data_IF_972500405453
#
_entry.id   IF_972500405453
#
_cell.length_a   1.000
_cell.length_b   1.000
_cell.length_c   1.000
_cell.angle_alpha   90.00
_cell.angle_beta   90.00
_cell.angle_gamma   90.00
#
_symmetry.space_group_name_H-M   'P 1'
#
loop_
_entity.id
_entity.type
_entity.pdbx_description
1 polymer ?
#
# COMPACT_ATOMS: atom_id res chain seq x y z
N UNK A 1 8.67 -1.75 -18.93
CA UNK A 1 9.52 -1.40 -18.11
C UNK A 1 10.53 -2.27 -17.28
N UNK A 2 11.59 -2.86 -17.33
CA UNK A 2 11.99 -3.77 -16.37
C UNK A 2 12.35 -3.29 -15.33
N UNK A 3 11.98 -2.52 -14.74
CA UNK A 3 11.80 -1.69 -13.37
C UNK A 3 10.71 -3.25 -12.30
N UNK A 4 9.38 -3.26 -13.19
CA UNK A 4 8.44 -4.26 -12.82
C UNK A 4 9.15 -5.57 -12.80
N UNK A 5 9.62 -6.41 -11.87
CA UNK A 5 9.87 -7.95 -12.50
C UNK A 5 8.84 -9.20 -11.96
N UNK A 6 8.01 -8.70 -11.15
CA UNK A 6 6.92 -9.80 -10.93
C UNK A 6 5.51 -8.83 -11.05
N UNK A 7 4.28 -9.73 -11.38
CA UNK A 7 2.78 -9.10 -11.40
C UNK A 7 1.88 -10.31 -10.71
N UNK A 8 1.28 -10.16 -9.68
CA UNK A 8 0.04 -10.83 -9.51
C UNK A 8 -1.07 -10.17 -9.46
N UNK A 9 -2.19 -10.26 -9.63
CA UNK A 9 -3.21 -10.35 -9.75
C UNK A 9 -4.40 -10.92 -8.97
N UNK A 10 -4.47 -10.35 -7.27
CA UNK A 10 -5.64 -11.41 -6.99
C UNK A 10 -7.06 -11.16 -6.88
N UNK A 11 -7.53 -10.06 -7.90
CA UNK A 11 -8.96 -9.67 -8.12
C UNK A 11 -9.51 -10.36 -9.07
N UNK A 12 -8.98 -10.43 -10.24
CA UNK A 12 -9.63 -11.18 -11.52
C UNK A 12 -8.52 -12.76 -11.74
N UNK A 13 -7.52 -13.06 -11.25
CA UNK A 13 -7.05 -14.62 -12.14
C UNK A 13 -6.78 -14.74 -10.64
N UNK A 14 -6.66 -14.53 -9.82
CA UNK A 14 -5.78 -15.09 -7.96
C UNK A 14 -4.33 -15.75 -8.81
N UNK A 15 -3.36 -15.57 -10.07
CA UNK A 15 -2.46 -15.75 -10.36
C UNK A 15 -1.50 -14.82 -10.51
N UNK A 16 0.05 -15.50 -10.63
CA UNK A 16 1.67 -14.55 -10.76
C UNK A 16 1.08 -14.09 -12.81
N UNK A 17 1.66 -12.88 -12.94
CA UNK A 17 1.11 -12.83 -14.14
C UNK A 17 2.31 -11.95 -15.14
N UNK A 18 2.79 -11.99 -16.47
CA UNK A 18 3.75 -11.85 -17.08
C UNK A 18 3.30 -10.04 -16.48
N UNK A 19 4.72 -9.20 -15.79
CA UNK A 19 4.83 -8.34 -15.28
C UNK A 19 5.25 -7.34 -16.32
N UNK A 20 5.16 -7.54 -17.77
CA UNK A 20 4.78 -6.77 -19.04
C UNK A 20 3.56 -6.19 -19.12
N UNK A 21 2.85 -7.44 -18.87
CA UNK A 21 0.88 -6.78 -18.99
C UNK A 21 0.75 -6.32 -17.36
N UNK A 22 1.77 -5.77 -16.86
CA UNK A 22 1.36 -5.40 -15.19
C UNK A 22 0.45 -3.80 -15.41
N UNK A 23 -0.89 -3.91 -14.89
CA UNK A 23 -1.84 -2.45 -15.03
C UNK A 23 -2.27 -2.16 -13.89
N UNK A 24 -3.36 -1.09 -13.75
CA UNK A 24 -3.39 -0.36 -12.56
C UNK A 24 -4.88 0.11 -12.92
N UNK A 25 -6.01 -0.20 -12.13
CA UNK A 25 -7.28 0.08 -12.90
C UNK A 25 -7.46 0.98 -12.78
N UNK A 26 -6.87 1.73 -11.66
CA UNK A 26 -7.16 3.44 -11.47
C UNK A 26 -5.79 3.91 -11.95
N UNK A 27 -5.49 5.23 -10.63
CA UNK A 27 -4.27 5.70 -10.57
C UNK A 27 -3.49 6.04 -9.45
N UNK A 28 -3.96 4.99 -8.63
CA UNK A 28 -3.78 5.82 -7.26
C UNK A 28 -2.75 4.74 -7.17
N UNK A 29 -2.65 3.18 -7.36
CA UNK A 29 -1.42 2.15 -7.00
C UNK A 29 -0.26 3.09 -8.11
N UNK A 30 -0.06 2.86 -9.17
CA UNK A 30 0.67 3.92 -10.01
C UNK A 30 1.31 5.38 -9.43
N UNK A 31 0.43 5.81 -8.85
CA UNK A 31 0.72 7.11 -8.24
C UNK A 31 1.74 6.52 -6.89
N UNK A 32 1.21 6.13 -6.59
CA UNK A 32 1.84 5.32 -5.32
C UNK A 32 3.44 5.02 -5.57
N UNK A 33 3.05 4.04 -6.36
CA UNK A 33 4.57 3.25 -6.98
C UNK A 33 5.35 4.72 -7.46
N UNK A 34 4.83 5.56 -8.20
CA UNK A 34 6.01 6.76 -8.53
C UNK A 34 6.54 7.64 -7.35
N UNK A 35 5.92 7.89 -6.34
CA UNK A 35 6.29 8.38 -5.34
C UNK A 35 7.40 7.66 -4.30
N UNK A 36 7.39 6.40 -4.57
CA UNK A 36 8.11 5.00 -4.07
C UNK A 36 9.02 5.07 -4.52
N UNK A 37 9.01 4.99 -5.91
CA UNK A 37 10.63 4.13 -6.55
C UNK A 37 10.43 4.88 -7.83
N UNK A 38 9.88 6.02 -8.40
CA UNK A 38 9.95 6.70 -9.60
C UNK A 38 11.19 7.03 -10.00
N UNK A 39 11.89 6.27 -11.52
CA UNK A 39 13.13 6.86 -12.14
C UNK A 39 13.09 8.29 -12.85
N UNK A 40 12.34 9.24 -12.55
CA UNK A 40 11.99 10.59 -13.03
C UNK A 40 12.42 10.44 -14.84
N UNK A 41 12.07 9.54 -15.21
CA UNK A 41 12.44 9.27 -16.50
C UNK A 41 11.15 9.96 -17.48
N UNK A 42 10.09 10.21 -16.88
CA UNK A 42 8.87 11.04 -17.15
C UNK A 42 9.06 12.25 -18.10
N UNK A 43 8.12 13.05 -18.47
CA UNK A 43 8.05 14.52 -18.83
C UNK A 43 8.25 15.36 -17.55
N UNK A 44 8.92 16.21 -17.58
CA UNK A 44 9.38 17.56 -16.55
C UNK A 44 7.86 17.80 -16.50
N UNK A 45 7.54 18.21 -15.21
CA UNK A 45 6.57 19.24 -14.74
C UNK A 45 6.45 20.35 -15.58
N UNK A 46 5.33 20.80 -16.21
CA UNK A 46 5.44 22.03 -16.85
C UNK A 46 5.54 23.33 -16.37
N UNK A 47 5.20 23.28 -14.94
CA UNK A 47 5.14 24.34 -14.32
C UNK A 47 6.43 24.53 -14.03
N UNK A 48 7.33 23.75 -13.42
CA UNK A 48 8.80 23.92 -12.30
C UNK A 48 9.58 23.07 -13.14
N UNK A 49 9.65 22.39 -14.68
CA UNK A 49 10.60 22.09 -15.17
C UNK A 49 11.27 20.72 -14.42
N UNK A 50 10.83 20.70 -13.05
CA UNK A 50 11.46 19.91 -12.44
C UNK A 50 10.93 17.75 -12.73
N UNK A 51 11.82 17.19 -12.75
CA UNK A 51 11.33 15.72 -12.85
C UNK A 51 11.17 15.01 -11.32
N UNK A 52 9.66 14.25 -11.51
CA UNK A 52 10.12 13.41 -10.00
C UNK A 52 10.16 12.57 -10.27
N UNK A 53 11.23 12.36 -9.37
CA UNK A 53 11.93 11.08 -9.20
C UNK A 53 11.49 10.51 -7.61
N UNK A 54 11.38 9.20 -7.42
CA UNK A 54 11.02 8.46 -6.33
C UNK A 54 11.81 8.90 -5.13
N UNK A 55 11.52 8.05 -4.01
CA UNK A 55 12.76 7.89 -2.67
C UNK A 55 13.13 6.84 -2.77
N UNK A 56 13.35 5.87 -3.65
CA UNK A 56 14.28 4.57 -3.91
C UNK A 56 14.42 4.43 -5.83
N UNK A 57 14.61 5.43 -6.22
CA UNK A 57 14.94 4.90 -7.70
C UNK A 57 15.48 3.77 -8.42
N UNK A 58 15.92 3.42 -7.64
CA UNK A 58 16.78 2.13 -7.53
C UNK A 58 16.39 0.86 -7.70
N UNK A 59 15.38 0.85 -6.60
CA UNK A 59 14.32 -0.48 -6.20
C UNK A 59 13.63 -0.92 -7.71
N UNK A 60 13.37 -2.49 -7.46
CA UNK A 60 12.77 -2.79 -8.41
C UNK A 60 11.39 -3.09 -7.83
N UNK A 61 10.10 -2.94 -8.35
CA UNK A 61 8.88 -3.24 -8.23
C UNK A 61 8.25 -4.68 -8.22
N UNK A 62 7.45 -4.85 -7.52
CA UNK A 62 6.19 -5.87 -7.49
C UNK A 62 5.07 -5.41 -7.68
N UNK A 63 4.67 -5.43 -8.63
CA UNK A 63 2.81 -5.26 -8.93
C UNK A 63 2.03 -6.33 -7.95
N UNK A 64 1.56 -5.85 -6.87
CA UNK A 64 0.10 -7.03 -6.45
C UNK A 64 -0.94 -6.08 -6.70
N UNK A 65 -1.99 -6.59 -7.92
CA UNK A 65 -3.23 -5.67 -7.60
C UNK A 65 -4.30 -6.42 -6.72
N UNK A 66 -4.61 -5.80 -5.57
CA UNK A 66 -5.41 -6.61 -5.15
C UNK A 66 -6.47 -5.39 -4.16
N UNK A 67 -6.91 -4.41 -4.85
CA UNK A 67 -7.84 -3.93 -4.69
C UNK A 67 -8.74 -3.10 -5.70
N UNK A 68 -9.90 -2.40 -5.52
CA UNK A 68 -10.98 -1.38 -6.40
C UNK A 68 -12.02 -2.55 -6.62
N UNK A 69 -12.42 -3.48 -6.26
CA UNK A 69 -13.65 -3.87 -6.17
C UNK A 69 -14.41 -4.10 -4.41
N UNK A 70 -13.58 -3.90 -3.95
CA UNK A 70 -14.24 -4.28 -2.48
C UNK A 70 -13.93 -5.57 -1.36
N UNK A 71 -13.19 -6.75 -2.31
CA UNK A 71 -13.43 -7.59 -1.50
C UNK A 71 -11.96 -7.29 -0.70
N UNK A 72 -11.83 -7.96 0.91
CA UNK A 72 -10.92 -7.92 1.70
C UNK A 72 -9.86 -9.21 1.31
N UNK A 73 -10.91 -10.27 1.08
CA UNK A 73 -10.12 -11.28 0.55
C UNK A 73 -8.69 -11.22 0.07
N UNK A 74 -9.10 -10.40 -1.67
CA UNK A 74 -7.98 -10.09 -2.18
C UNK A 74 -6.80 -9.62 -1.49
N UNK A 75 -6.71 -8.59 -0.90
CA UNK A 75 -5.85 -7.94 -0.18
C UNK A 75 -5.15 -8.99 0.50
N UNK A 76 -5.56 -9.73 1.51
CA UNK A 76 -4.97 -10.79 2.31
C UNK A 76 -4.66 -11.88 1.44
N UNK A 77 -5.15 -11.86 0.40
CA UNK A 77 -4.45 -13.27 -0.89
C UNK A 77 -2.96 -12.86 -1.30
N UNK A 78 -3.26 -11.49 -1.58
CA UNK A 78 -1.88 -10.13 -2.21
C UNK A 78 -0.56 -10.49 -0.96
N UNK A 79 -1.20 -10.51 0.13
CA UNK A 79 -0.51 -9.88 0.87
C UNK A 79 0.56 -11.37 1.39
N UNK A 80 -0.36 -12.52 1.35
CA UNK A 80 0.07 -13.77 1.76
C UNK A 80 1.01 -13.99 0.28
N UNK A 81 0.32 -14.08 -0.99
CA UNK A 81 1.17 -14.05 -1.99
C UNK A 81 2.95 -13.29 -1.95
N UNK A 82 2.82 -12.08 -1.08
CA UNK A 82 4.22 -11.90 -0.82
C UNK A 82 5.38 -12.48 0.21
N UNK A 83 4.47 -12.82 1.13
CA UNK A 83 5.47 -14.40 1.66
C UNK A 83 5.48 -14.51 1.53
N UNK A 84 5.25 -15.98 0.69
CA UNK A 84 4.98 -16.78 -0.11
C UNK A 84 6.43 -16.83 -1.39
N UNK A 85 6.90 -15.65 -1.91
CA UNK A 85 7.55 -15.20 -2.84
C UNK A 85 8.51 -14.51 -2.72
N UNK A 86 8.78 -14.27 -1.10
CA UNK A 86 9.78 -13.61 -0.19
C UNK A 86 10.96 -13.79 -1.44
N UNK A 87 11.42 -15.14 -0.80
CA UNK A 87 12.72 -15.56 -1.67
C UNK A 87 13.04 -15.76 -2.73
N UNK A 88 11.96 -15.97 -3.33
CA UNK A 88 11.78 -15.96 -5.18
C UNK A 88 12.57 -14.59 -5.72
N UNK A 89 12.07 -13.65 -5.19
CA UNK A 89 11.98 -12.34 -5.37
C UNK A 89 12.82 -11.34 -4.96
N UNK A 90 13.08 -11.62 -3.68
CA UNK A 90 13.85 -10.97 -2.29
C UNK A 90 13.11 -9.74 -2.27
N UNK A 91 12.23 -10.40 -1.76
CA UNK A 91 10.96 -8.98 -1.38
C UNK A 91 11.46 -8.24 -0.22
N UNK A 92 11.53 -7.61 -0.17
CA UNK A 92 12.05 -6.53 1.00
C UNK A 92 11.36 -5.97 2.05
N UNK A 93 10.53 -5.12 0.89
CA UNK A 93 9.67 -3.92 1.26
C UNK A 93 8.49 -4.26 1.14
N UNK A 94 7.06 -4.48 1.60
CA UNK A 94 5.58 -4.16 1.22
C UNK A 94 5.28 -2.86 1.47
N UNK A 95 4.61 -2.06 1.07
CA UNK A 95 3.85 -0.72 0.91
C UNK A 95 2.16 -0.73 0.44
N UNK A 96 1.49 -0.67 1.58
CA UNK A 96 -0.35 -0.69 1.40
C UNK A 96 -0.34 0.95 1.60
N UNK A 97 -0.90 1.48 0.46
CA UNK A 97 -1.32 2.75 0.52
C UNK A 97 -3.34 2.37 0.53
N UNK A 98 -3.69 1.31 1.09
CA UNK A 98 -5.03 1.35 1.00
C UNK A 98 -5.42 0.83 2.85
N UNK A 99 -6.96 1.08 2.46
CA UNK A 99 -7.44 1.29 4.05
C UNK A 99 -9.23 0.63 4.26
N UNK A 100 -9.43 -0.32 4.83
CA UNK A 100 -10.88 0.10 4.54
C UNK A 100 -11.84 1.52 5.41
N UNK A 101 -12.30 1.77 4.20
CA UNK A 101 -13.84 2.52 4.94
C UNK A 101 -14.21 2.37 5.74
N UNK A 102 -14.87 2.36 7.10
CA UNK A 102 -15.73 1.96 7.81
C UNK A 102 -16.68 3.18 7.71
N UNK A 103 -17.94 3.14 7.54
CA UNK A 103 -18.71 3.89 7.34
C UNK A 103 -19.73 3.54 8.51
N UNK A 104 -19.18 2.80 9.39
CA UNK A 104 -20.11 2.80 11.18
C UNK A 104 -19.11 2.62 11.99
N UNK A 105 -19.83 3.09 13.07
CA UNK A 105 -18.61 2.97 14.93
C UNK A 105 -18.43 1.95 15.05
N UNK A 106 -16.86 1.71 14.55
CA UNK A 106 -15.92 0.17 14.55
C UNK A 106 -15.47 0.74 15.85
N UNK A 107 -15.40 0.04 16.88
CA UNK A 107 -15.10 -0.28 18.34
C UNK A 107 -13.72 -0.73 18.56
N UNK A 108 -13.50 -1.51 16.95
CA UNK A 108 -12.40 -2.43 17.15
C UNK A 108 -10.88 -1.92 16.17
N UNK A 109 -10.52 -0.90 16.66
CA UNK A 109 -9.38 -0.55 15.48
C UNK A 109 -8.28 -0.53 16.81
N UNK A 110 -7.97 -2.35 16.97
CA UNK A 110 -7.22 -2.84 18.14
C UNK A 110 -6.27 -3.77 17.24
N UNK A 111 -6.40 -3.60 16.10
CA UNK A 111 -4.68 -4.60 15.22
C UNK A 111 -5.87 -6.06 15.02
N UNK A 112 -7.00 -5.80 15.70
CA UNK A 112 -7.63 -7.32 15.81
C UNK A 112 -8.38 -8.03 14.49
N UNK A 113 -8.85 -7.19 13.12
CA UNK A 113 -9.19 -7.67 12.27
C UNK A 113 -8.13 -8.69 11.24
N UNK A 114 -8.99 -9.43 10.49
CA UNK A 114 -8.22 -10.54 9.38
C UNK A 114 -6.92 -9.80 8.35
N UNK A 115 -7.06 -8.08 8.15
CA UNK A 115 -6.19 -7.47 7.27
C UNK A 115 -5.38 -7.33 7.91
N UNK A 116 -5.49 -6.60 9.53
CA UNK A 116 -4.23 -6.30 10.36
C UNK A 116 -3.34 -7.10 10.50
N UNK A 117 -4.10 -8.54 10.92
CA UNK A 117 -3.19 -9.48 11.35
C UNK A 117 -2.79 -10.25 10.40
N UNK A 118 -3.12 -10.10 9.07
CA UNK A 118 -2.56 -10.59 7.91
C UNK A 118 -1.04 -10.07 7.69
N UNK A 119 -1.30 -8.57 7.97
CA UNK A 119 -0.22 -7.65 7.64
C UNK A 119 0.75 -7.29 8.87
N UNK A 120 0.73 -8.05 10.27
CA UNK A 120 1.70 -8.59 11.25
C UNK A 120 2.57 -9.41 10.21
N UNK A 121 1.79 -11.31 10.04
CA UNK A 121 1.99 -11.99 9.79
C UNK A 121 3.26 -11.27 8.73
N UNK A 122 3.08 -10.41 7.37
CA UNK A 122 3.94 -9.99 6.61
C UNK A 122 5.54 -9.54 7.33
N UNK A 123 4.70 -8.59 8.63
CA UNK A 123 6.35 -8.71 9.22
C UNK A 123 6.97 -9.84 9.89
N UNK A 124 6.17 -10.65 10.34
CA UNK A 124 7.37 -12.00 11.00
C UNK A 124 7.83 -12.32 10.10
N UNK A 125 7.30 -12.56 8.93
CA UNK A 125 7.61 -13.00 7.67
C UNK A 125 9.23 -12.34 7.70
N UNK A 126 9.67 -11.45 7.62
CA UNK A 126 10.87 -10.56 7.88
C UNK A 126 10.66 -9.37 6.55
N UNK A 127 9.66 -8.89 6.57
CA UNK A 127 9.07 -7.96 4.68
C UNK A 127 8.80 -7.12 5.91
N UNK A 128 9.51 -6.05 5.52
CA UNK A 128 9.36 -4.58 6.13
C UNK A 128 7.88 -3.89 5.24
N UNK A 129 7.40 -3.97 6.05
CA UNK A 129 5.53 -3.33 5.82
C UNK A 129 5.47 -2.12 6.42
N UNK A 130 5.05 -1.12 5.06
CA UNK A 130 4.35 0.00 5.65
C UNK A 130 3.17 0.19 5.34
N UNK A 131 2.04 1.21 5.98
CA UNK A 131 0.73 1.34 5.76
C UNK A 131 -0.03 2.47 5.92
N UNK A 132 -0.74 2.92 5.66
CA UNK A 132 -1.79 4.40 5.33
C UNK A 132 -2.02 4.06 6.83
N UNK A 133 -2.18 5.08 7.48
CA UNK A 133 -3.23 5.71 8.56
C UNK A 133 -4.92 5.92 8.44
N UNK A 134 -4.84 6.06 6.83
CA UNK A 134 -6.73 6.20 7.03
C UNK A 134 -6.55 7.62 6.70
N UNK A 135 -7.97 8.34 6.28
CA UNK A 135 -8.22 9.32 5.67
C UNK A 135 -9.37 10.09 6.94
N UNK A 136 -9.32 9.74 7.61
CA UNK A 136 -10.96 9.88 8.12
C UNK A 136 -10.62 10.66 9.33
N UNK A 137 -9.84 10.75 9.90
CA UNK A 137 -9.48 12.17 10.69
C UNK A 137 -10.27 13.36 10.53
N UNK A 138 -11.15 13.75 11.30
CA UNK A 138 -11.86 15.04 11.33
C UNK A 138 -12.91 15.00 11.13
N UNK A 139 -13.58 13.71 10.18
CA UNK A 139 -14.68 13.45 10.20
C UNK A 139 -16.25 13.95 11.14
N UNK A 140 -17.30 14.58 10.66
CA UNK A 140 -18.19 14.94 11.96
C UNK A 140 -19.14 14.35 13.21
N UNK A 141 -18.47 12.75 13.30
CA UNK A 141 -18.76 11.93 13.78
C UNK A 141 -18.03 11.69 15.26
N UNK A 142 -16.95 11.68 15.53
CA UNK A 142 -16.01 11.04 15.84
C UNK A 142 -14.81 11.92 16.00
N UNK A 143 -14.89 12.92 17.00
CA UNK A 143 -14.06 14.19 17.79
C UNK A 143 -12.83 13.37 18.11
N UNK A 144 -11.80 12.60 17.83
CA UNK A 144 -10.20 12.46 18.25
C UNK A 144 -10.15 10.88 18.78
N UNK A 145 -10.57 9.83 18.61
CA UNK A 145 -10.29 8.51 18.83
C UNK A 145 -10.57 7.91 18.44
N UNK A 146 -9.25 6.75 18.14
CA UNK A 146 -9.50 5.42 16.90
C UNK A 146 -9.87 5.79 15.45
N UNK A 147 -8.93 6.96 15.04
CA UNK A 147 -9.54 7.16 13.41
C UNK A 147 -8.32 6.33 12.20
N UNK A 148 -7.61 5.45 12.83
CA UNK A 148 -6.81 4.51 12.23
C UNK A 148 -7.26 3.28 11.70
N UNK A 149 -7.53 3.19 10.48
CA UNK A 149 -8.49 2.29 9.98
C UNK A 149 -7.62 0.64 9.36
N UNK A 150 -8.36 -0.05 9.53
CA UNK A 150 -7.21 -1.37 9.24
C UNK A 150 -7.01 -1.30 7.76
N UNK A 151 -5.96 -1.73 7.78
CA UNK A 151 -5.19 -2.33 8.20
C UNK A 151 -3.94 -1.15 9.17
N UNK A 152 -4.26 0.05 9.16
CA UNK A 152 -2.92 0.69 9.58
C UNK A 152 -3.23 0.65 11.11
N UNK A 153 -3.91 0.27 11.92
CA UNK A 153 -3.93 -0.53 13.39
C UNK A 153 -3.26 -1.71 13.41
N UNK A 154 -2.23 -2.56 12.75
CA UNK A 154 -1.79 -3.29 12.83
C UNK A 154 -0.87 -3.10 13.80
N UNK A 155 -0.26 -4.35 14.48
CA UNK A 155 0.63 -4.26 15.42
C UNK A 155 2.39 -4.12 15.35
N UNK A 156 2.29 -4.63 13.94
CA UNK A 156 4.04 -4.63 13.79
C UNK A 156 4.56 -3.86 12.73
N UNK A 157 3.21 -3.80 11.42
CA UNK A 157 4.42 -2.18 10.80
C UNK A 157 4.27 -0.82 11.10
N UNK A 158 4.75 -0.06 10.26
CA UNK A 158 5.17 1.04 10.37
C UNK A 158 4.07 1.78 9.98
N UNK A 159 3.03 2.01 10.97
CA UNK A 159 1.46 3.05 10.25
C UNK A 159 2.43 4.43 9.78
N UNK A 160 1.95 5.00 8.62
CA UNK A 160 1.95 6.28 7.89
C UNK A 160 1.34 7.45 7.90
N UNK A 161 1.00 8.43 8.37
CA UNK A 161 0.51 9.66 8.70
C UNK A 161 0.67 10.80 7.91
N UNK A 162 -0.13 11.62 7.35
CA UNK A 162 0.15 12.65 6.68
C UNK A 162 0.41 13.86 8.15
N UNK A 163 1.25 14.74 7.92
CA UNK A 163 1.69 15.76 8.22
C UNK A 163 1.41 17.08 7.87
N UNK A 164 0.53 18.25 8.50
CA UNK A 164 0.28 19.03 7.71
C UNK A 164 1.06 20.51 8.63
N UNK A 165 1.77 21.19 7.38
CA UNK A 165 2.86 22.30 7.45
C UNK A 165 2.18 23.40 8.14
N UNK A 166 0.78 23.59 8.35
CA UNK A 166 -0.06 24.98 8.44
C UNK A 166 0.09 24.92 9.95
N UNK A 167 0.05 24.15 11.22
CA UNK A 167 -0.11 23.49 12.21
C UNK A 167 1.52 24.36 13.06
N UNK A 168 2.27 25.05 12.22
CA UNK A 168 3.47 25.35 12.71
C UNK A 168 4.14 24.93 14.04
N UNK A 169 4.27 23.72 14.64
CA UNK A 169 5.26 23.04 15.52
C UNK A 169 6.62 22.85 14.99
#
# INVERSE_FOLDING_TARGET
DPKIIAFYDAVLMDAEQDPTSSYDSGTHGTHVAGIAAGTGGGQADPSTGQRHVGAAPGAFLINILACCDGDIEDVIQGAQWAIENKDKYGIDILTSSLGEQQLEVHFDNDGSSAWSRQMDAVVEAGIITTLSAGNEFGGATFAGCNTIDSPGDAQLPVTVASLDKVLGL
#
